data_IF_824717127704
#
_entry.id   IF_824717127704
#
_cell.length_a   1.000
_cell.length_b   1.000
_cell.length_c   1.000
_cell.angle_alpha   90.00
_cell.angle_beta   90.00
_cell.angle_gamma   90.00
#
_symmetry.space_group_name_H-M   'P 1'
#
loop_
_entity.id
_entity.type
_entity.pdbx_description
1 polymer ?
#
# COMPACT_ATOMS: atom_id res chain seq x y z
N UNK A 1 3.30 13.38 11.46
CA UNK A 1 3.55 12.36 10.73
C UNK A 1 2.43 11.55 9.83
N UNK A 2 2.39 11.33 9.33
CA UNK A 2 1.67 9.93 8.49
C UNK A 2 1.59 8.79 9.12
N UNK A 3 0.61 8.12 9.46
CA UNK A 3 1.21 6.53 9.93
C UNK A 3 1.23 5.47 9.35
N UNK A 4 2.16 4.21 8.96
CA UNK A 4 2.84 3.59 8.15
C UNK A 4 1.33 2.95 7.73
N UNK A 5 0.40 3.18 8.03
CA UNK A 5 -0.89 2.43 7.07
C UNK A 5 -1.28 4.03 6.01
N UNK A 6 -1.24 4.81 6.70
CA UNK A 6 -1.03 5.79 5.51
C UNK A 6 -0.15 5.88 4.62
N UNK A 7 1.24 5.56 5.03
CA UNK A 7 1.83 5.62 4.16
C UNK A 7 1.55 4.68 2.51
N UNK A 8 1.31 3.76 3.27
CA UNK A 8 0.82 2.43 2.12
C UNK A 8 -0.06 1.97 1.82
N UNK A 9 -1.32 3.41 2.55
CA UNK A 9 -2.57 3.33 1.56
C UNK A 9 -2.42 4.55 -0.07
N UNK A 10 -1.47 5.34 0.54
CA UNK A 10 -1.27 6.22 -0.42
C UNK A 10 -0.20 5.59 -1.76
N UNK A 11 0.50 4.65 -1.13
CA UNK A 11 1.62 4.00 -2.64
C UNK A 11 0.70 3.09 -2.93
N UNK A 12 -0.24 2.30 -2.36
CA UNK A 12 -1.16 1.02 -3.20
C UNK A 12 -1.94 2.17 -4.03
N UNK A 13 -2.58 3.31 -3.63
CA UNK A 13 -3.33 4.28 -4.27
C UNK A 13 -2.84 4.86 -5.88
N UNK A 14 -1.49 5.12 -5.66
CA UNK A 14 -0.46 5.72 -6.44
C UNK A 14 -0.32 4.49 -7.64
N UNK A 15 0.21 3.16 -7.34
CA UNK A 15 0.20 2.35 -7.83
C UNK A 15 -1.12 2.00 -8.36
N UNK A 16 -2.20 1.90 -8.38
CA UNK A 16 -3.27 1.55 -8.83
C UNK A 16 -2.88 3.00 -10.07
N UNK A 17 -3.53 4.24 -9.94
CA UNK A 17 -3.27 5.35 -10.82
C UNK A 17 -2.32 5.09 -11.81
N UNK A 18 -0.65 4.64 -11.61
CA UNK A 18 0.07 4.57 -12.47
C UNK A 18 -0.19 3.44 -13.26
N UNK A 19 -0.84 2.54 -12.93
CA UNK A 19 -1.25 1.18 -14.01
C UNK A 19 -2.28 1.45 -14.88
N UNK A 20 -3.03 2.54 -14.55
CA UNK A 20 -4.56 3.40 -15.35
C UNK A 20 -5.61 2.08 -15.08
N UNK A 21 -5.37 1.19 -13.83
CA UNK A 21 -6.34 0.18 -13.20
C UNK A 21 -7.86 1.17 -12.88
N UNK A 22 -8.75 0.35 -13.15
CA UNK A 22 -10.10 0.92 -13.00
C UNK A 22 -10.27 0.22 -11.65
N UNK A 23 -11.19 0.58 -10.92
CA UNK A 23 -11.40 0.24 -9.39
C UNK A 23 -11.70 -1.35 -9.50
N UNK A 24 -12.38 -1.80 -10.80
CA UNK A 24 -12.74 -3.16 -11.20
C UNK A 24 -11.49 -4.26 -11.15
N UNK A 25 -11.03 -3.55 -12.04
CA UNK A 25 -9.42 -4.21 -12.48
C UNK A 25 -8.65 -4.23 -10.84
N UNK A 26 -7.89 -3.41 -10.30
CA UNK A 26 -7.66 -3.43 -9.72
C UNK A 26 -8.52 -4.11 -8.45
N UNK A 27 -9.31 -4.72 -8.10
CA UNK A 27 -10.00 -5.37 -6.93
C UNK A 27 -9.32 -6.50 -7.21
N UNK A 28 -9.48 -6.60 -8.58
CA UNK A 28 -8.76 -8.48 -9.32
C UNK A 28 -7.52 -8.64 -8.90
N UNK A 29 -6.43 -7.53 -9.16
CA UNK A 29 -5.42 -7.60 -8.75
C UNK A 29 -4.88 -7.22 -7.43
N UNK A 30 -5.49 -6.80 -6.58
CA UNK A 30 -5.17 -6.44 -5.16
C UNK A 30 -5.94 -7.86 -4.64
N UNK A 31 -6.97 -8.91 -4.98
CA UNK A 31 -7.57 -10.05 -4.57
C UNK A 31 -8.75 -9.36 -3.29
N UNK A 32 -9.34 -8.41 -3.72
CA UNK A 32 -10.50 -7.58 -2.97
C UNK A 32 -11.89 -7.39 -3.68
N UNK A 33 -12.72 -7.16 -2.85
CA UNK A 33 -13.88 -6.62 -3.61
C UNK A 33 -14.09 -5.56 -3.78
N UNK A 34 -14.59 -4.39 -4.93
CA UNK A 34 -14.63 -3.87 -5.09
C UNK A 34 -14.92 -2.00 -4.78
N UNK A 35 -16.14 -2.35 -3.46
CA UNK A 35 -15.92 -1.31 -2.64
C UNK A 35 -14.91 -1.25 -1.36
N UNK A 36 -14.22 -2.51 -1.47
CA UNK A 36 -13.47 -2.15 -0.78
C UNK A 36 -11.71 -1.10 -1.07
N UNK A 37 -11.62 -1.28 -2.55
CA UNK A 37 -10.53 -0.82 -3.63
C UNK A 37 -11.31 0.89 -3.53
N UNK A 38 -12.51 1.41 -3.36
CA UNK A 38 -13.25 2.36 -3.27
C UNK A 38 -12.83 2.87 -2.06
N UNK A 39 -13.34 2.34 -0.96
CA UNK A 39 -12.47 3.04 0.32
C UNK A 39 -10.99 3.10 0.25
N UNK A 40 -10.29 2.45 -0.02
CA UNK A 40 -8.36 2.32 -0.55
C UNK A 40 -8.28 3.94 -0.97
N UNK A 41 -9.37 3.75 -1.91
CA UNK A 41 -8.90 4.98 -2.96
C UNK A 41 -9.25 6.48 -1.90
N UNK A 42 -10.21 7.00 -1.32
CA UNK A 42 -11.07 7.21 -0.41
C UNK A 42 -10.39 7.21 0.47
N UNK A 43 -9.00 6.94 0.76
CA UNK A 43 -7.88 7.34 1.89
C UNK A 43 -8.38 6.71 3.44
N UNK A 44 -9.84 5.70 3.60
CA UNK A 44 -10.63 5.43 4.70
C UNK A 44 -9.12 4.22 5.83
N UNK A 45 -8.48 5.34 6.15
CA UNK A 45 -7.40 4.64 7.11
C UNK A 45 -8.14 3.67 8.02
N UNK A 46 -9.30 3.68 8.51
CA UNK A 46 -9.60 2.83 9.78
C UNK A 46 -9.97 1.31 9.18
N UNK A 47 -10.37 1.53 8.26
CA UNK A 47 -11.33 0.18 7.72
C UNK A 47 -9.82 -0.86 6.99
N UNK A 48 -8.79 -0.50 7.50
CA UNK A 48 -7.55 -1.17 6.63
C UNK A 48 -6.38 -1.83 8.04
N UNK A 49 -6.22 -2.85 8.11
CA UNK A 49 -4.95 -3.34 8.40
C UNK A 49 -3.90 -3.26 8.23
N UNK A 50 -2.56 -3.44 8.74
CA UNK A 50 -1.13 -2.97 7.96
C UNK A 50 -1.26 -4.59 7.32
N UNK A 51 -1.14 -5.87 8.13
CA UNK A 51 -1.31 -7.02 7.26
C UNK A 51 -1.90 -7.25 5.69
N UNK A 52 -3.18 -6.33 5.82
CA UNK A 52 -4.00 -6.60 4.79
C UNK A 52 -3.16 -5.41 3.45
N UNK A 53 -2.85 -4.27 3.64
CA UNK A 53 -2.25 -3.48 2.63
C UNK A 53 -0.39 -4.39 2.60
N UNK A 54 -0.05 -4.83 3.50
CA UNK A 54 0.88 -5.40 2.89
C UNK A 54 0.72 -6.63 2.17
N UNK A 55 -0.23 -7.63 2.06
CA UNK A 55 -0.61 -8.50 1.46
C UNK A 55 -1.08 -8.17 0.30
N UNK A 56 -2.06 -7.20 0.27
CA UNK A 56 -1.97 -6.24 -1.43
C UNK A 56 -0.60 -5.54 -2.17
N UNK A 57 -0.29 -5.21 -1.65
CA UNK A 57 1.41 -5.23 -2.12
C UNK A 57 2.29 -6.38 -2.60
N UNK A 58 2.10 -7.59 -1.96
CA UNK A 58 3.01 -8.30 -2.36
C UNK A 58 2.00 -9.46 -3.67
N UNK A 59 0.64 -9.29 -3.34
CA UNK A 59 -0.53 -9.84 -4.69
C UNK A 59 0.14 -8.68 -6.13
N UNK A 60 0.62 -7.82 -6.04
CA UNK A 60 0.81 -6.73 -7.48
C UNK A 60 2.18 -6.69 -7.46
N UNK A 61 3.16 -7.88 -6.94
CA UNK A 61 4.37 -7.87 -7.23
C UNK A 61 5.55 -7.35 -6.62
N UNK A 62 5.40 -6.45 -5.48
CA UNK A 62 6.17 -6.08 -4.89
C UNK A 62 6.35 -6.10 -3.37
N UNK A 63 7.88 -6.12 -2.99
CA UNK A 63 8.06 -6.73 -1.75
C UNK A 63 8.31 -5.33 -0.69
N UNK A 64 7.92 -4.82 0.52
CA UNK A 64 8.28 -4.28 1.19
C UNK A 64 9.45 -4.31 2.06
N UNK A 65 10.61 -3.54 2.54
CA UNK A 65 11.10 -3.28 3.19
C UNK A 65 10.80 -2.45 4.39
N UNK A 66 10.65 -2.80 5.53
CA UNK A 66 10.38 -1.79 6.84
C UNK A 66 12.01 -1.62 7.72
N UNK A 67 12.57 -0.24 7.63
CA UNK A 67 13.94 -0.53 8.32
C UNK A 67 13.73 0.86 9.37
N UNK A 68 13.47 0.51 10.75
CA UNK A 68 14.09 1.35 11.83
C UNK A 68 15.10 2.25 12.07
N UNK A 69 15.11 3.23 12.03
CA UNK A 69 16.29 4.15 12.19
C UNK A 69 16.06 4.94 13.31
N UNK A 70 16.39 4.68 14.52
CA UNK A 70 16.22 5.37 16.00
C UNK A 70 17.10 6.90 15.74
N UNK A 71 18.03 7.30 15.15
CA UNK A 71 18.66 8.03 15.31
C UNK A 71 18.33 9.33 14.07
N UNK A 72 17.07 8.88 13.06
CA UNK A 72 16.67 9.89 12.51
C UNK A 72 14.88 10.38 13.23
N UNK A 73 15.43 11.68 13.61
CA UNK A 73 14.22 11.94 14.65
C UNK A 73 12.99 12.52 13.56
N UNK A 74 13.34 12.72 12.87
CA UNK A 74 12.23 13.00 11.44
C UNK A 74 11.59 12.23 10.70
N UNK A 75 12.10 11.14 10.86
CA UNK A 75 11.40 9.80 10.17
C UNK A 75 12.49 8.52 10.67
N UNK A 76 11.89 8.33 11.83
CA UNK A 76 12.24 6.81 12.19
C UNK A 76 12.13 5.79 11.30
N UNK A 77 11.78 5.61 11.12
CA UNK A 77 10.43 4.60 9.90
C UNK A 77 10.56 4.85 8.48
N UNK A 78 11.69 4.16 8.19
CA UNK A 78 11.64 4.39 6.23
C UNK A 78 11.47 3.05 5.53
N UNK A 79 10.31 3.15 4.75
CA UNK A 79 9.97 1.94 4.23
C UNK A 79 10.19 1.97 2.66
N UNK A 80 10.71 1.27 1.87
CA UNK A 80 11.39 0.80 0.49
C UNK A 80 10.55 -0.12 0.11
N UNK A 81 10.02 0.18 -1.46
CA UNK A 81 9.05 -0.80 -1.95
C UNK A 81 9.87 -1.37 -3.34
N UNK A 82 9.97 -2.83 -3.23
CA UNK A 82 10.63 -3.27 -4.66
C UNK A 82 9.86 -4.02 -5.21
N UNK A 83 9.97 -3.86 -6.65
CA UNK A 83 8.92 -4.63 -7.86
C UNK A 83 9.98 -6.22 -7.77
N UNK A 84 9.26 -7.04 -7.40
CA UNK A 84 9.68 -8.73 -7.16
C UNK A 84 10.48 -8.99 -8.77
N UNK A 85 11.55 -9.01 -8.90
CA UNK A 85 12.61 -9.60 -10.05
C UNK A 85 12.24 -11.17 -10.07
N UNK A 86 11.20 -11.14 -11.23
CA UNK A 86 11.45 -12.64 -11.25
C UNK A 86 12.02 -13.25 -12.36
#
# INVERSE_FOLDING_TARGET
MASLKSKLIITITQLIRQEGWTQVVAAKRLGVSQPRVSNLLHGYVSKFSIDMLLEMLCKIGFVVDVTFRPHNTESPIEMTIKKAVV
#
